data_IF_154921874971
#
_entry.id   IF_154921874971
#
_cell.length_a   1.000
_cell.length_b   1.000
_cell.length_c   1.000
_cell.angle_alpha   90.00
_cell.angle_beta   90.00
_cell.angle_gamma   90.00
#
_symmetry.space_group_name_H-M   'P 1'
#
loop_
_entity.id
_entity.type
_entity.pdbx_description
1 polymer ?
#
# COMPACT_ATOMS: atom_id res chain seq x y z
N UNK A 1 -6.10 22.25 6.74
CA UNK A 1 -6.37 20.52 7.08
C UNK A 1 -7.62 20.20 7.91
N UNK A 2 -8.40 20.25 6.85
CA UNK A 2 -10.06 19.69 7.45
C UNK A 2 -10.68 18.82 6.15
N UNK A 3 -9.87 18.28 5.56
CA UNK A 3 -10.32 17.32 4.32
C UNK A 3 -9.77 15.70 4.60
N UNK A 4 -8.91 15.74 5.72
CA UNK A 4 -8.82 14.44 5.53
C UNK A 4 -9.35 13.41 7.12
N UNK A 5 -10.55 13.95 7.68
CA UNK A 5 -11.21 13.06 8.30
C UNK A 5 -12.54 12.99 7.62
N UNK A 6 -13.51 13.45 6.61
CA UNK A 6 -13.75 12.43 5.92
C UNK A 6 -13.69 11.12 5.37
N UNK A 7 -12.25 11.23 4.62
CA UNK A 7 -11.79 10.19 4.20
C UNK A 7 -11.74 9.05 5.42
N UNK A 8 -10.85 9.11 6.36
CA UNK A 8 -10.60 8.15 7.64
C UNK A 8 -12.61 7.52 7.61
N UNK A 9 -13.13 8.18 7.89
CA UNK A 9 -14.60 8.01 8.48
C UNK A 9 -15.07 7.08 7.62
N UNK A 10 -14.84 7.66 6.04
CA UNK A 10 -15.44 6.40 4.64
C UNK A 10 -15.36 5.48 4.81
N UNK A 11 -13.96 5.06 5.63
CA UNK A 11 -13.20 3.95 5.92
C UNK A 11 -13.56 2.88 6.86
N UNK A 12 -14.37 3.85 8.09
CA UNK A 12 -14.53 3.13 9.39
C UNK A 12 -16.31 2.20 8.84
N UNK A 13 -16.39 2.75 8.53
CA UNK A 13 -17.79 2.20 7.57
C UNK A 13 -18.05 0.91 7.00
N UNK A 14 -17.78 0.58 6.19
CA UNK A 14 -17.34 -0.93 5.95
C UNK A 14 -16.32 -1.64 6.68
N UNK A 15 -15.46 -1.24 7.25
CA UNK A 15 -14.50 -2.08 8.24
C UNK A 15 -15.90 -2.25 10.01
N UNK A 16 -16.72 -1.72 10.16
CA UNK A 16 -17.48 -2.20 11.08
C UNK A 16 -18.69 -2.83 10.50
N UNK A 17 -19.24 -3.05 9.64
CA UNK A 17 -19.92 -3.93 8.69
C UNK A 17 -19.40 -5.17 8.14
N UNK A 18 -18.16 -5.33 8.22
CA UNK A 18 -17.56 -6.36 8.12
C UNK A 18 -17.36 -7.06 9.22
N UNK A 19 -16.61 -6.44 10.38
CA UNK A 19 -16.44 -7.26 11.90
C UNK A 19 -18.05 -7.63 11.93
N UNK A 20 -19.51 -6.24 12.33
CA UNK A 20 -20.46 -6.68 12.62
C UNK A 20 -21.10 -8.36 12.26
N UNK A 21 -20.60 -8.30 10.60
CA UNK A 21 -21.33 -9.59 9.88
C UNK A 21 -20.31 -10.82 10.45
N UNK A 22 -19.18 -11.03 10.98
CA UNK A 22 -18.15 -11.99 11.33
C UNK A 22 -18.85 -12.29 12.99
N UNK A 23 -19.47 -11.42 13.54
CA UNK A 23 -20.09 -11.54 14.87
C UNK A 23 -21.50 -12.34 14.61
N UNK A 24 -22.20 -12.40 13.66
CA UNK A 24 -23.61 -12.70 13.45
C UNK A 24 -23.58 -14.03 12.77
N UNK A 25 -22.44 -14.61 11.93
CA UNK A 25 -22.30 -15.89 11.71
C UNK A 25 -21.87 -16.71 12.95
N UNK A 26 -21.12 -16.57 14.00
CA UNK A 26 -20.79 -17.06 14.82
C UNK A 26 -21.87 -17.20 16.01
N UNK A 27 -22.93 -16.97 16.43
CA UNK A 27 -24.20 -17.98 17.09
C UNK A 27 -25.10 -18.20 16.38
N UNK A 28 -25.29 -19.51 16.56
CA UNK A 28 -26.46 -20.16 17.12
C UNK A 28 -26.67 -21.55 16.38
N UNK A 29 -25.53 -22.95 17.06
CA UNK A 29 -25.89 -24.10 17.24
C UNK A 29 -26.96 -24.26 18.76
N UNK A 30 -27.95 -23.13 19.45
CA UNK A 30 -28.88 -23.72 20.61
C UNK A 30 -29.00 -25.24 20.11
N UNK A 31 -28.22 -26.35 20.46
CA UNK A 31 -28.66 -27.74 20.99
C UNK A 31 -30.16 -27.50 21.99
N UNK A 32 -30.84 -27.72 21.33
CA UNK A 32 -32.00 -27.67 22.45
C UNK A 32 -32.13 -28.96 23.03
N UNK A 33 -31.38 -29.10 24.08
CA UNK A 33 -31.83 -30.27 25.02
C UNK A 33 -33.37 -30.87 25.26
N UNK A 34 -33.97 -31.56 24.67
CA UNK A 34 -35.22 -31.74 24.89
C UNK A 34 -35.38 -32.28 26.59
N UNK A 35 -35.61 -31.51 27.16
CA UNK A 35 -35.67 -31.96 28.92
C UNK A 35 -37.22 -33.43 28.77
N UNK A 36 -36.63 -34.34 28.50
CA UNK A 36 -37.06 -35.54 28.88
C UNK A 36 -37.11 -35.89 30.51
N UNK A 37 -38.74 -35.47 30.72
CA UNK A 37 -38.79 -35.74 32.20
C UNK A 37 -39.45 -37.38 31.95
N UNK A 38 -38.15 -38.04 33.31
CA UNK A 38 -37.73 -39.40 33.23
C UNK A 38 -39.12 -39.86 33.96
N UNK A 39 -40.37 -39.99 33.38
CA UNK A 39 -41.02 -40.76 33.79
C UNK A 39 -40.83 -41.71 34.35
N UNK A 40 -40.16 -42.02 35.66
CA UNK A 40 -39.19 -42.69 36.55
C UNK A 40 -40.56 -44.06 36.83
N UNK A 41 -40.93 -44.64 35.92
CA UNK A 41 -41.78 -46.35 36.07
C UNK A 41 -41.02 -46.75 37.34
N UNK A 42 -40.69 -46.35 38.32
CA UNK A 42 -39.55 -47.22 39.41
C UNK A 42 -40.41 -48.96 39.35
N UNK A 43 -39.21 -49.42 38.28
CA UNK A 43 -38.70 -51.29 38.71
C UNK A 43 -38.20 -50.40 39.85
N UNK A 44 -38.86 -50.49 41.23
CA UNK A 44 -38.17 -51.03 42.40
C UNK A 44 -38.31 -52.52 42.51
N UNK A 45 -36.89 -52.46 42.20
CA UNK A 45 -36.75 -54.39 42.40
C UNK A 45 -37.00 -54.33 43.80
N UNK A 46 -38.38 -54.55 43.80
CA UNK A 46 -38.96 -54.90 45.38
C UNK A 46 -37.81 -55.89 46.08
N UNK A 47 -37.49 -55.93 46.47
CA UNK A 47 -36.33 -56.76 47.23
C UNK A 47 -37.13 -57.30 48.13
N UNK A 48 -37.45 -58.75 46.96
CA UNK A 48 -38.15 -59.98 47.89
C UNK A 48 -36.63 -60.76 48.00
N UNK A 49 -36.84 -60.99 49.63
CA UNK A 49 -35.94 -61.97 50.47
C UNK A 49 -36.17 -63.66 49.85
N UNK A 50 -35.71 -63.83 48.62
CA UNK A 50 -35.58 -65.23 47.87
C UNK A 50 -34.24 -65.88 48.75
N UNK A 51 -34.20 -66.20 49.78
CA UNK A 51 -33.36 -67.29 50.23
C UNK A 51 -34.17 -68.62 51.08
N UNK A 52 -34.70 -69.33 50.16
CA UNK A 52 -35.11 -70.32 49.99
C UNK A 52 -34.46 -71.68 50.31
N UNK A 53 -33.46 -71.72 51.91
CA UNK A 53 -32.66 -73.05 51.98
C UNK A 53 -32.42 -74.44 51.57
N UNK A 54 -33.71 -74.48 51.04
CA UNK A 54 -34.04 -75.75 50.92
C UNK A 54 -33.61 -76.75 49.33
N UNK A 55 -32.72 -75.69 48.52
CA UNK A 55 -31.94 -76.53 47.41
C UNK A 55 -30.51 -76.22 47.67
N UNK A 56 -30.04 -76.14 48.44
CA UNK A 56 -28.78 -76.01 48.42
C UNK A 56 -27.69 -77.53 48.69
N UNK A 57 -28.64 -78.19 48.92
CA UNK A 57 -28.30 -80.07 48.67
C UNK A 57 -28.92 -80.79 47.69
N UNK A 58 -29.29 -80.01 46.75
CA UNK A 58 -30.41 -80.89 45.64
C UNK A 58 -29.28 -80.47 44.43
N UNK A 59 -28.83 -82.20 44.29
CA UNK A 59 -27.79 -82.40 43.40
C UNK A 59 -27.89 -81.78 42.15
N UNK A 60 -29.22 -81.61 41.10
CA UNK A 60 -29.68 -81.01 40.54
C UNK A 60 -29.17 -79.58 40.43
N UNK A 61 -29.66 -78.71 41.31
CA UNK A 61 -29.75 -77.69 41.49
C UNK A 61 -28.43 -77.20 41.74
N UNK A 62 -27.50 -78.04 42.51
CA UNK A 62 -25.78 -77.72 42.47
C UNK A 62 -25.02 -77.48 41.05
N UNK A 63 -25.90 -78.82 40.02
CA UNK A 63 -24.89 -78.27 38.77
C UNK A 63 -25.39 -77.94 38.43
N UNK A 64 -26.47 -76.62 38.45
CA UNK A 64 -27.10 -75.35 37.46
C UNK A 64 -26.16 -74.15 38.11
N UNK A 65 -26.23 -74.92 39.94
CA UNK A 65 -25.75 -73.23 39.81
C UNK A 65 -24.69 -73.14 39.59
N UNK A 66 -23.20 -74.31 39.53
CA UNK A 66 -21.96 -74.15 39.06
C UNK A 66 -21.80 -73.99 37.76
N UNK A 67 -22.84 -74.42 36.89
CA UNK A 67 -22.77 -74.08 35.15
C UNK A 67 -23.03 -72.47 35.60
N UNK A 68 -23.96 -72.13 36.32
CA UNK A 68 -24.42 -70.20 36.24
C UNK A 68 -23.31 -69.85 36.71
N UNK A 69 -22.66 -70.32 37.56
CA UNK A 69 -20.89 -69.29 37.92
C UNK A 69 -20.02 -69.52 37.25
N UNK A 70 -19.77 -70.89 36.09
CA UNK A 70 -18.85 -70.81 35.18
C UNK A 70 -19.20 -70.28 34.43
N UNK A 71 -20.14 -70.00 33.71
CA UNK A 71 -20.72 -69.18 32.56
C UNK A 71 -20.45 -67.74 32.83
N UNK A 72 -20.99 -67.45 34.23
CA UNK A 72 -20.86 -66.40 34.53
C UNK A 72 -19.31 -65.55 34.56
N UNK A 73 -18.47 -66.47 34.93
CA UNK A 73 -17.07 -65.77 35.54
C UNK A 73 -16.17 -65.86 33.92
N UNK A 74 -16.93 -67.11 32.84
CA UNK A 74 -16.10 -66.51 32.21
C UNK A 74 -16.65 -65.39 31.81
N UNK A 75 -18.04 -64.80 31.55
CA UNK A 75 -18.55 -63.60 30.99
C UNK A 75 -17.93 -62.44 31.62
N UNK A 76 -17.30 -62.73 32.86
CA UNK A 76 -16.74 -61.69 33.20
C UNK A 76 -15.28 -60.86 32.99
N UNK A 77 -14.55 -62.37 32.18
CA UNK A 77 -13.58 -62.30 32.02
C UNK A 77 -13.34 -61.65 30.36
N UNK A 78 -14.29 -62.26 29.49
CA UNK A 78 -14.59 -61.75 28.29
C UNK A 78 -14.75 -60.06 28.12
N UNK A 79 -15.60 -59.95 29.07
CA UNK A 79 -15.91 -58.35 29.69
C UNK A 79 -14.72 -57.75 29.89
N UNK A 80 -13.65 -57.87 30.89
CA UNK A 80 -12.67 -57.20 31.12
C UNK A 80 -11.83 -56.91 29.77
N UNK A 81 -11.30 -58.33 29.26
CA UNK A 81 -10.74 -58.11 28.56
C UNK A 81 -11.19 -57.33 27.43
N UNK A 82 -12.46 -56.99 26.73
CA UNK A 82 -13.03 -56.17 26.59
C UNK A 82 -13.02 -54.75 26.49
N UNK A 83 -13.19 -54.65 27.62
CA UNK A 83 -12.72 -53.43 28.50
C UNK A 83 -11.56 -52.69 28.59
N UNK A 84 -10.22 -53.58 29.08
CA UNK A 84 -9.28 -53.35 28.68
C UNK A 84 -9.27 -52.41 27.09
N UNK A 85 -8.82 -53.21 26.48
CA UNK A 85 -8.93 -53.33 25.29
C UNK A 85 -9.08 -52.10 24.34
N UNK A 86 -10.97 -52.22 24.92
CA UNK A 86 -11.35 -50.69 24.61
C UNK A 86 -10.11 -49.03 25.21
N UNK A 87 -10.09 -49.75 26.49
CA UNK A 87 -8.95 -48.58 26.75
C UNK A 87 -8.04 -48.17 26.54
N UNK A 88 -7.22 -49.15 25.99
CA UNK A 88 -5.69 -49.22 25.48
C UNK A 88 -6.44 -48.20 24.23
N UNK A 89 -7.18 -48.77 23.45
CA UNK A 89 -7.03 -48.28 21.89
C UNK A 89 -7.77 -46.10 22.26
N UNK A 90 -8.76 -46.41 23.13
CA UNK A 90 -9.16 -44.54 23.61
C UNK A 90 -7.47 -44.13 23.67
N UNK A 91 -6.71 -44.83 24.99
CA UNK A 91 -5.47 -44.25 25.39
C UNK A 91 -4.46 -44.14 23.78
N UNK A 92 -4.24 -44.80 23.10
CA UNK A 92 -3.47 -44.64 22.05
C UNK A 92 -4.40 -43.88 20.43
N UNK A 93 -5.31 -43.55 20.59
CA UNK A 93 -5.93 -42.10 19.91
C UNK A 93 -5.68 -41.37 20.18
N UNK A 94 -6.09 -41.09 21.73
CA UNK A 94 -5.61 -39.73 22.62
C UNK A 94 -4.29 -39.05 22.36
N UNK A 95 -3.58 -40.58 22.69
CA UNK A 95 -2.31 -39.77 22.19
C UNK A 95 -1.23 -39.32 20.76
N UNK A 96 -1.77 -40.26 19.54
CA UNK A 96 -1.81 -39.70 18.75
C UNK A 96 -2.69 -38.48 18.40
N UNK A 97 -3.66 -38.34 18.97
CA UNK A 97 -4.36 -36.92 18.20
C UNK A 97 -3.51 -35.42 19.48
N UNK A 98 -2.72 -35.76 20.27
CA UNK A 98 -2.09 -34.98 21.16
C UNK A 98 -1.10 -34.97 20.69
N UNK A 99 -0.01 -35.62 19.72
CA UNK A 99 0.82 -35.18 19.28
C UNK A 99 0.67 -34.68 17.72
N UNK A 100 -0.38 -35.07 16.84
CA UNK A 100 -0.88 -34.35 16.43
C UNK A 100 -0.78 -32.75 16.13
N UNK A 101 -1.54 -32.57 17.40
CA UNK A 101 -2.35 -31.02 17.82
C UNK A 101 -0.48 -30.60 18.29
N UNK A 102 0.03 -30.86 18.97
CA UNK A 102 2.05 -30.59 19.41
C UNK A 102 2.24 -30.30 18.14
N UNK A 103 2.69 -30.73 16.88
CA UNK A 103 2.81 -30.94 15.96
C UNK A 103 2.50 -29.69 14.73
N UNK A 104 1.38 -29.70 15.05
CA UNK A 104 0.75 -28.47 14.38
C UNK A 104 1.20 -26.93 15.37
N UNK A 105 1.15 -26.90 16.36
CA UNK A 105 1.28 -25.89 17.19
C UNK A 105 2.57 -25.13 17.35
N UNK A 106 3.52 -26.90 16.96
CA UNK A 106 5.46 -26.52 16.54
C UNK A 106 5.37 -25.88 15.18
N UNK A 107 4.67 -26.19 13.85
CA UNK A 107 4.45 -26.07 12.89
C UNK A 107 3.77 -24.30 12.49
N UNK A 108 3.14 -23.80 13.37
CA UNK A 108 2.49 -22.75 13.42
C UNK A 108 3.50 -21.74 13.88
N UNK A 109 3.74 -22.20 14.89
CA UNK A 109 4.82 -21.17 15.74
C UNK A 109 6.29 -20.74 14.81
N UNK A 110 6.65 -21.37 14.14
CA UNK A 110 7.44 -21.29 13.16
C UNK A 110 7.31 -20.83 12.24
N UNK A 111 6.41 -20.77 11.72
CA UNK A 111 5.53 -19.67 10.54
C UNK A 111 5.80 -18.33 10.81
N UNK A 112 4.98 -18.18 12.17
CA UNK A 112 4.53 -16.90 12.86
C UNK A 112 6.03 -16.15 12.73
N UNK A 113 7.51 -16.83 13.45
CA UNK A 113 8.42 -16.52 14.21
C UNK A 113 9.09 -15.96 12.50
N UNK A 114 9.42 -16.53 11.60
CA UNK A 114 9.86 -16.51 10.74
C UNK A 114 9.03 -15.09 9.76
N UNK A 115 7.72 -15.20 9.46
CA UNK A 115 7.17 -13.85 9.23
C UNK A 115 7.41 -12.65 10.41
N UNK A 116 7.36 -12.60 11.42
CA UNK A 116 7.81 -11.52 12.59
C UNK A 116 9.38 -11.22 12.54
N UNK A 117 10.24 -12.31 12.12
CA UNK A 117 11.18 -11.67 11.90
C UNK A 117 11.51 -11.10 10.29
N UNK A 118 10.89 -11.68 9.16
CA UNK A 118 10.67 -10.55 8.18
C UNK A 118 9.78 -9.30 8.48
N UNK A 119 9.24 -9.44 9.33
CA UNK A 119 7.84 -7.85 9.43
C UNK A 119 9.17 -6.97 9.68
N UNK A 120 9.77 -7.42 10.78
CA UNK A 120 10.65 -6.44 11.75
C UNK A 120 11.70 -5.81 10.81
N UNK A 121 12.64 -7.04 10.39
CA UNK A 121 13.48 -6.36 8.99
C UNK A 121 12.98 -5.52 8.05
N UNK A 122 11.53 -5.74 7.60
CA UNK A 122 11.25 -4.80 6.66
C UNK A 122 10.67 -3.54 6.97
N UNK A 123 10.31 -3.43 8.70
CA UNK A 123 10.07 -2.31 9.62
C UNK A 123 11.08 -0.92 9.84
N UNK A 124 12.19 -2.09 10.24
CA UNK A 124 13.19 -1.20 9.93
C UNK A 124 13.64 -0.64 9.13
N UNK A 125 13.86 -1.80 7.91
CA UNK A 125 14.32 -1.25 6.69
C UNK A 125 13.62 -0.01 6.06
N UNK A 126 12.14 -0.33 6.15
CA UNK A 126 11.34 1.07 5.19
C UNK A 126 11.10 2.15 6.54
N UNK A 127 11.10 1.84 7.55
CA UNK A 127 10.43 3.00 8.52
C UNK A 127 11.82 4.21 9.16
N UNK A 128 12.87 3.45 8.93
CA UNK A 128 13.72 4.87 9.36
C UNK A 128 15.16 5.20 8.22
N UNK A 129 15.44 4.40 7.77
CA UNK A 129 16.61 4.38 6.51
C UNK A 129 16.33 5.54 5.47
N UNK A 130 14.39 5.25 5.00
CA UNK A 130 14.48 5.83 3.51
C UNK A 130 13.50 7.23 3.44
N UNK A 131 12.49 7.37 4.75
CA UNK A 131 12.10 8.63 4.48
C UNK A 131 12.59 10.10 4.86
N UNK A 132 13.52 10.31 5.31
CA UNK A 132 14.43 11.41 5.01
C UNK A 132 15.04 12.05 4.19
N UNK A 133 15.57 10.43 2.86
CA UNK A 133 15.93 10.70 1.66
C UNK A 133 15.29 11.04 0.94
N UNK A 134 14.10 10.02 1.04
CA UNK A 134 13.12 10.53 0.30
C UNK A 134 12.72 12.13 -0.17
N UNK A 135 12.46 12.49 1.19
CA UNK A 135 11.88 13.59 1.15
C UNK A 135 13.22 15.04 0.28
N UNK A 136 14.40 14.63 0.97
CA UNK A 136 15.44 15.54 0.37
C UNK A 136 15.44 15.29 -0.87
N UNK A 137 15.85 14.15 -1.53
CA UNK A 137 16.16 14.13 -2.86
C UNK A 137 15.14 14.43 -3.91
N UNK A 138 13.76 14.48 -3.68
CA UNK A 138 12.75 14.86 -4.62
C UNK A 138 12.65 16.39 -4.85
N UNK A 139 12.95 17.20 -3.06
CA UNK A 139 13.05 18.41 -3.41
C UNK A 139 14.28 19.15 -4.55
N UNK A 140 15.60 18.31 -4.55
CA UNK A 140 16.37 19.18 -4.85
C UNK A 140 16.69 18.41 -6.15
N UNK A 141 15.61 17.32 -6.96
CA UNK A 141 15.33 17.10 -8.18
C UNK A 141 14.44 18.31 -8.84
N UNK A 142 13.40 18.42 -8.07
CA UNK A 142 12.58 19.39 -8.44
C UNK A 142 13.15 20.88 -8.79
N UNK A 143 13.99 21.21 -7.93
CA UNK A 143 14.44 22.58 -8.04
C UNK A 143 15.56 22.31 -9.70
N UNK A 144 15.92 21.46 -9.47
CA UNK A 144 17.22 21.40 -10.79
C UNK A 144 16.31 21.19 -12.26
N UNK A 145 15.49 20.42 -12.09
CA UNK A 145 14.43 20.12 -12.83
C UNK A 145 13.82 21.37 -13.68
N UNK A 146 13.08 22.24 -12.54
CA UNK A 146 12.54 23.62 -12.98
C UNK A 146 13.43 24.74 -13.14
N UNK A 147 14.33 24.18 -12.94
CA UNK A 147 15.83 25.59 -13.61
C UNK A 147 16.55 24.70 -15.00
N UNK A 148 16.09 23.72 -15.02
CA UNK A 148 16.45 23.20 -16.87
C UNK A 148 15.39 23.69 -17.24
N UNK A 149 14.24 23.27 -16.96
CA UNK A 149 13.10 23.66 -17.76
C UNK A 149 12.72 25.36 -18.36
N UNK A 150 13.02 25.95 -17.39
CA UNK A 150 12.93 27.75 -17.49
C UNK A 150 14.00 27.87 -18.07
N UNK A 151 15.23 27.24 -17.77
CA UNK A 151 16.72 27.66 -18.97
C UNK A 151 16.55 27.26 -20.84
N UNK A 152 15.43 25.89 -20.56
CA UNK A 152 15.52 25.60 -21.96
C UNK A 152 14.48 26.19 -22.85
N UNK A 153 13.54 26.71 -21.83
CA UNK A 153 12.62 27.51 -22.91
C UNK A 153 13.33 28.98 -23.11
N UNK A 154 13.94 29.29 -22.40
CA UNK A 154 14.32 30.85 -22.91
C UNK A 154 15.05 30.60 -23.64
N UNK A 155 15.76 29.65 -23.69
CA UNK A 155 17.12 29.28 -25.04
C UNK A 155 16.08 29.44 -26.38
N UNK A 156 15.10 28.33 -26.93
CA UNK A 156 13.80 28.51 -27.52
C UNK A 156 13.05 30.02 -27.81
N UNK A 157 12.94 30.71 -26.89
CA UNK A 157 12.60 31.85 -26.67
C UNK A 157 13.67 32.48 -28.03
N UNK A 158 15.15 32.93 -27.26
CA UNK A 158 16.04 33.47 -27.78
C UNK A 158 15.95 33.14 -29.50
N UNK A 159 16.41 32.06 -29.45
CA UNK A 159 16.55 31.06 -30.94
C UNK A 159 15.39 31.96 -32.17
N UNK A 160 14.12 31.75 -31.69
CA UNK A 160 12.88 32.01 -32.19
C UNK A 160 12.62 33.51 -32.56
N UNK A 161 12.76 34.25 -31.16
CA UNK A 161 13.46 36.38 -31.49
C UNK A 161 14.47 36.14 -32.96
N UNK A 162 15.81 35.96 -32.67
CA UNK A 162 16.48 35.60 -33.63
C UNK A 162 16.00 35.39 -34.94
N UNK A 163 15.69 34.59 -35.01
CA UNK A 163 15.18 34.31 -36.44
C UNK A 163 13.98 35.06 -36.94
N UNK A 164 13.26 35.49 -36.51
CA UNK A 164 12.10 36.16 -36.52
C UNK A 164 12.46 37.55 -37.01
N UNK A 165 13.43 38.25 -36.19
CA UNK A 165 14.31 39.48 -36.89
C UNK A 165 14.73 39.43 -38.25
N UNK A 166 15.58 38.36 -38.07
CA UNK A 166 16.54 37.91 -39.35
C UNK A 166 15.23 37.78 -40.27
N UNK A 167 14.39 37.35 -40.57
CA UNK A 167 13.59 37.20 -41.67
C UNK A 167 12.73 38.63 -41.37
N UNK A 168 12.18 39.21 -41.12
CA UNK A 168 11.16 40.39 -40.95
C UNK A 168 12.12 41.57 -41.34
N UNK A 169 13.05 41.70 -40.88
CA UNK A 169 14.61 43.09 -41.13
C UNK A 169 15.61 42.85 -41.82
N UNK A 170 15.54 41.54 -42.28
CA UNK A 170 16.38 41.18 -43.75
C UNK A 170 17.99 41.41 -42.85
N UNK A 171 18.25 42.11 -42.07
CA UNK A 171 19.65 41.82 -41.03
C UNK A 171 19.97 40.90 -40.90
N UNK A 172 20.64 40.22 -41.99
CA UNK A 172 21.59 39.12 -41.54
C UNK A 172 22.94 39.27 -40.98
N UNK A 173 23.52 40.21 -41.10
CA UNK A 173 24.41 41.12 -40.28
C UNK A 173 24.69 41.93 -39.77
N UNK A 174 24.53 42.74 -38.40
CA UNK A 174 24.82 43.80 -38.02
C UNK A 174 26.51 44.18 -38.61
N UNK A 175 26.85 44.89 -38.76
CA UNK A 175 28.50 44.88 -39.06
C UNK A 175 29.05 44.82 -37.66
N UNK A 176 29.66 43.38 -37.00
CA UNK A 176 30.94 43.26 -35.92
C UNK A 176 30.31 42.95 -34.67
N UNK A 177 28.56 42.80 -34.14
CA UNK A 177 27.96 42.04 -33.76
C UNK A 177 27.16 41.77 -33.64
N UNK A 178 26.94 39.77 -33.43
CA UNK A 178 26.34 38.74 -33.47
C UNK A 178 25.05 39.18 -32.69
N UNK A 179 23.28 38.72 -33.48
CA UNK A 179 22.35 39.10 -32.61
C UNK A 179 21.88 38.20 -31.20
N UNK A 180 22.98 37.07 -31.36
CA UNK A 180 23.25 36.00 -30.19
C UNK A 180 23.69 37.33 -28.54
N UNK A 181 24.50 38.14 -28.85
CA UNK A 181 25.21 39.26 -28.06
C UNK A 181 24.26 39.90 -27.61
N UNK A 182 23.23 40.92 -28.85
CA UNK A 182 22.49 41.93 -28.36
C UNK A 182 21.12 41.42 -27.88
N UNK A 183 20.60 39.74 -28.25
CA UNK A 183 19.38 39.56 -27.39
C UNK A 183 19.75 38.59 -26.43
N UNK A 184 19.44 38.72 -25.29
CA UNK A 184 19.47 38.06 -23.75
C UNK A 184 18.42 37.14 -22.94
N UNK A 185 18.87 36.28 -22.08
CA UNK A 185 17.60 36.28 -21.18
C UNK A 185 16.69 37.33 -20.28
N UNK A 186 17.86 38.87 -20.83
CA UNK A 186 16.95 40.09 -19.89
C UNK A 186 16.26 41.11 -21.12
N UNK A 187 16.44 40.33 -22.14
CA UNK A 187 15.73 41.87 -22.86
C UNK A 187 14.65 40.78 -24.23
N UNK A 188 14.76 39.26 -24.20
CA UNK A 188 14.21 38.99 -25.32
C UNK A 188 12.97 39.14 -25.20
N UNK A 189 11.89 39.30 -23.95
CA UNK A 189 10.70 39.85 -23.86
C UNK A 189 9.90 40.44 -23.82
N UNK A 190 10.97 41.79 -24.38
CA UNK A 190 10.11 43.10 -24.16
C UNK A 190 10.83 44.15 -25.54
N UNK A 191 10.08 44.14 -26.52
CA UNK A 191 10.07 45.19 -27.47
C UNK A 191 10.78 46.58 -27.30
N UNK A 192 10.23 47.15 -26.41
CA UNK A 192 10.66 49.01 -25.65
C UNK A 192 12.73 48.14 -25.26
N UNK A 193 12.73 47.33 -24.64
CA UNK A 193 14.32 46.80 -24.09
C UNK A 193 15.20 46.46 -25.43
N UNK A 194 14.47 45.45 -26.24
CA UNK A 194 15.30 45.30 -28.05
C UNK A 194 15.41 47.05 -28.72
N UNK A 195 14.30 47.14 -28.72
CA UNK A 195 14.20 48.65 -29.48
C UNK A 195 15.51 49.97 -29.00
N UNK A 196 15.99 49.58 -27.59
CA UNK A 196 16.91 50.48 -26.96
C UNK A 196 17.55 49.85 -27.08
N UNK A 197 18.32 48.68 -26.93
CA UNK A 197 19.72 47.89 -27.26
C UNK A 197 20.01 48.04 -28.57
N UNK A 198 19.19 47.78 -29.53
CA UNK A 198 19.77 48.16 -31.00
C UNK A 198 19.84 49.54 -31.01
N UNK A 199 19.19 50.31 -30.78
CA UNK A 199 19.09 52.53 -30.84
C UNK A 199 20.88 52.17 -30.34
N UNK A 200 21.03 51.71 -29.44
CA UNK A 200 22.36 52.46 -28.35
C UNK A 200 23.56 52.26 -29.34
N UNK A 201 23.31 50.41 -30.03
CA UNK A 201 24.62 49.81 -30.49
C UNK A 201 24.30 50.44 -32.39
N UNK A 202 23.35 50.95 -32.58
CA UNK A 202 22.73 51.35 -33.64
C UNK A 202 23.72 53.02 -34.17
N UNK A 203 23.32 53.43 -33.26
CA UNK A 203 24.39 55.04 -32.83
C UNK A 203 25.76 55.00 -32.57
N UNK A 204 26.06 53.88 -32.23
CA UNK A 204 27.81 53.77 -31.98
C UNK A 204 28.11 53.09 -33.38
N UNK A 205 27.60 52.29 -34.31
CA UNK A 205 28.40 51.58 -35.21
C UNK A 205 27.64 53.01 -36.66
N UNK A 206 26.65 53.55 -36.85
CA UNK A 206 26.80 54.46 -37.58
C UNK A 206 27.47 55.84 -37.82
N UNK A 207 27.74 56.06 -36.54
CA UNK A 207 28.55 57.07 -36.17
C UNK A 207 29.97 56.79 -36.49
N UNK A 208 30.23 56.05 -37.34
CA UNK A 208 31.88 55.20 -37.50
C UNK A 208 31.05 55.76 -39.79
N UNK A 209 32.50 56.47 -40.04
CA UNK A 209 32.19 57.06 -41.75
C UNK A 209 32.50 55.54 -42.30
N UNK A 210 31.79 54.54 -42.53
CA UNK A 210 32.21 53.04 -43.55
C UNK A 210 31.08 53.50 -45.25
N UNK A 211 32.57 53.02 -45.83
CA UNK A 211 32.06 52.94 -47.41
C UNK A 211 30.83 52.05 -47.66
N UNK A 212 29.94 51.24 -46.98
CA UNK A 212 28.43 50.31 -46.72
C UNK A 212 27.45 51.00 -46.61
N UNK A 213 26.56 51.41 -47.77
CA UNK A 213 25.43 51.67 -46.96
C UNK A 213 24.85 50.51 -46.37
N UNK A 214 24.94 50.38 -44.90
CA UNK A 214 24.39 49.55 -43.75
C UNK A 214 23.16 49.63 -43.91
N UNK A 215 21.83 48.61 -44.06
CA UNK A 215 20.44 48.57 -44.09
C UNK A 215 20.17 49.58 -43.41
N UNK A 216 20.39 48.63 -42.09
CA UNK A 216 20.62 49.49 -40.39
C UNK A 216 20.21 51.05 -40.33
N UNK A 217 21.70 51.56 -41.09
CA UNK A 217 21.80 52.97 -41.06
C UNK A 217 20.98 53.92 -41.92
N UNK A 218 20.25 53.21 -43.13
CA UNK A 218 19.16 53.92 -43.84
C UNK A 218 18.15 53.97 -42.94
N UNK A 219 17.99 52.99 -41.72
CA UNK A 219 16.73 52.57 -40.66
C UNK A 219 16.24 53.82 -40.07
N UNK A 220 17.93 54.40 -39.37
CA UNK A 220 18.00 55.47 -38.60
C UNK A 220 17.65 56.96 -39.14
N UNK A 221 17.82 57.41 -40.50
CA UNK A 221 17.97 58.32 -41.07
C UNK A 221 16.76 58.83 -42.04
N UNK A 222 15.70 58.20 -42.40
CA UNK A 222 14.59 58.20 -42.84
C UNK A 222 13.28 58.41 -42.33
N UNK A 223 12.32 59.10 -41.80
CA UNK A 223 11.43 59.28 -40.57
C UNK A 223 9.90 58.37 -40.80
N UNK A 224 9.37 58.52 -39.48
CA UNK A 224 8.72 57.72 -39.44
C UNK A 224 7.67 56.15 -39.58
N UNK A 225 7.83 56.24 -41.26
CA UNK A 225 7.13 55.14 -41.93
C UNK A 225 7.94 54.14 -41.54
N UNK A 226 9.20 53.74 -41.37
CA UNK A 226 10.31 53.02 -41.44
C UNK A 226 10.37 52.36 -40.00
N UNK A 227 10.42 53.84 -39.04
CA UNK A 227 10.48 52.99 -37.59
C UNK A 227 9.21 52.33 -37.37
N UNK A 228 8.00 52.24 -37.35
CA UNK A 228 6.90 51.55 -37.14
C UNK A 228 6.93 50.51 -37.96
N UNK A 229 7.16 50.04 -38.87
CA UNK A 229 7.71 48.82 -39.25
C UNK A 229 8.58 47.91 -38.29
N UNK A 230 10.06 48.89 -38.31
CA UNK A 230 11.33 48.04 -36.82
C UNK A 230 10.28 47.72 -35.79
N UNK A 231 9.20 49.22 -35.37
CA UNK A 231 8.33 48.71 -33.82
C UNK A 231 7.58 47.54 -34.28
N UNK A 232 6.98 47.18 -35.08
CA UNK A 232 6.76 45.97 -35.46
C UNK A 232 7.41 44.76 -35.52
N UNK A 233 8.18 44.84 -36.74
CA UNK A 233 9.06 43.73 -36.86
C UNK A 233 9.29 43.33 -35.39
N UNK A 234 9.97 43.93 -34.64
CA UNK A 234 10.37 43.84 -33.05
C UNK A 234 9.18 42.98 -32.27
N UNK A 235 7.89 43.84 -31.73
CA UNK A 235 6.98 43.27 -31.73
C UNK A 235 6.29 41.49 -32.19
N UNK A 236 6.40 41.39 -33.14
CA UNK A 236 6.11 40.61 -34.29
C UNK A 236 7.08 39.15 -33.40
N UNK A 237 8.61 39.71 -33.58
CA UNK A 237 9.44 38.94 -32.88
C UNK A 237 9.48 37.94 -31.52
N UNK A 238 9.47 39.50 -30.94
CA UNK A 238 9.24 39.06 -28.92
C UNK A 238 8.27 38.30 -28.65
N UNK A 239 7.15 38.24 -29.78
CA UNK A 239 5.38 37.38 -29.42
C UNK A 239 6.23 36.28 -29.94
N UNK A 240 6.48 36.07 -31.05
CA UNK A 240 7.72 34.27 -31.55
C UNK A 240 8.32 34.28 -30.56
N UNK A 241 8.85 34.89 -30.04
CA UNK A 241 9.92 34.09 -28.84
C UNK A 241 9.00 33.84 -27.95
N UNK A 242 7.91 34.66 -27.33
CA UNK A 242 7.05 34.52 -26.19
C UNK A 242 6.51 33.12 -26.10
N UNK A 243 5.95 32.72 -27.91
CA UNK A 243 4.99 31.60 -28.17
C UNK A 243 6.26 30.58 -28.48
N UNK A 244 6.93 30.84 -28.75
CA UNK A 244 8.11 29.77 -28.85
C UNK A 244 8.89 29.38 -27.41
N UNK A 245 8.90 29.70 -26.29
CA UNK A 245 9.35 29.74 -25.13
C UNK A 245 8.13 28.73 -24.14
N UNK A 246 6.79 29.40 -24.35
CA UNK A 246 5.68 28.69 -23.95
C UNK A 246 4.99 27.04 -24.10
N UNK A 247 5.67 27.09 -25.81
CA UNK A 247 5.35 26.01 -26.35
C UNK A 247 6.62 24.69 -25.50
N UNK A 248 7.65 25.25 -25.65
CA UNK A 248 8.24 24.47 -25.19
C UNK A 248 8.53 24.18 -23.60
N UNK A 249 8.10 25.08 -22.77
CA UNK A 249 7.91 24.88 -21.49
C UNK A 249 6.44 24.31 -21.56
N UNK A 250 5.72 24.14 -22.15
CA UNK A 250 4.46 23.50 -21.94
C UNK A 250 4.39 22.19 -22.09
N UNK A 251 5.36 21.59 -23.28
CA UNK A 251 5.64 20.40 -23.59
C UNK A 251 6.89 19.55 -22.46
N UNK A 252 7.64 20.44 -21.92
CA UNK A 252 8.26 19.86 -20.40
C UNK A 252 7.43 19.40 -19.56
N UNK A 253 6.36 20.61 -19.43
CA UNK A 253 5.82 20.39 -18.03
C UNK A 253 4.29 19.38 -18.26
N UNK A 254 4.05 18.77 -19.50
CA UNK A 254 3.19 17.98 -19.71
C UNK A 254 4.25 16.33 -19.35
N UNK A 255 4.85 16.56 -19.76
CA UNK A 255 5.67 14.97 -19.66
C UNK A 255 6.19 15.15 -18.52
N UNK A 256 6.43 15.93 -17.37
CA UNK A 256 6.96 15.91 -15.83
C UNK A 256 5.47 15.50 -15.22
N UNK A 257 3.99 16.29 -15.93
CA UNK A 257 3.01 15.87 -15.16
C UNK A 257 2.44 14.37 -14.87
N UNK A 258 2.98 13.83 -16.59
CA UNK A 258 2.25 12.18 -16.35
C UNK A 258 3.42 11.25 -15.63
N UNK A 259 4.92 11.61 -15.10
CA UNK A 259 5.47 10.66 -14.73
C UNK A 259 5.43 11.14 -13.09
N UNK A 260 4.90 12.42 -12.18
CA UNK A 260 4.18 12.54 -11.10
C UNK A 260 3.11 11.77 -11.00
N UNK A 261 2.00 11.82 -11.60
CA UNK A 261 0.75 10.76 -11.48
C UNK A 261 1.02 9.57 -11.45
N UNK A 262 1.65 8.99 -12.48
CA UNK A 262 2.38 7.51 -12.21
C UNK A 262 3.11 7.00 -11.10
N UNK A 263 4.02 8.25 -10.34
CA UNK A 263 5.06 7.67 -9.39
C UNK A 263 3.79 7.72 -8.29
N UNK A 264 2.98 8.59 -8.20
CA UNK A 264 1.90 8.88 -6.99
C UNK A 264 1.19 7.63 -7.08
N UNK A 265 0.67 7.41 -8.37
CA UNK A 265 -0.50 5.72 -8.04
C UNK A 265 0.15 4.59 -7.96
N UNK A 266 1.49 4.70 -7.94
CA UNK A 266 2.56 3.80 -7.22
C UNK A 266 3.03 3.43 -6.16
N UNK A 267 2.96 4.84 -5.23
CA UNK A 267 3.15 5.21 -3.55
C UNK A 267 1.90 4.42 -3.19
N UNK A 268 0.53 4.89 -3.52
CA UNK A 268 -0.76 4.97 -3.13
C UNK A 268 -0.89 3.62 -3.06
N UNK A 269 -0.39 2.70 -3.96
CA UNK A 269 -0.71 1.28 -3.87
C UNK A 269 -0.24 0.57 -3.12
N UNK A 270 1.83 0.87 -3.18
CA UNK A 270 2.09 0.28 -1.73
C UNK A 270 1.64 0.82 -0.67
N UNK A 271 1.01 1.80 0.09
CA UNK A 271 0.67 2.06 1.15
C UNK A 271 -0.42 1.10 1.54
N UNK A 272 -1.65 1.13 0.55
CA UNK A 272 -2.46 0.04 0.38
C UNK A 272 -2.34 -1.30 0.83
N UNK A 273 -1.33 -1.89 0.23
CA UNK A 273 -0.90 -3.53 0.33
C UNK A 273 -0.24 -3.07 1.79
N UNK A 274 0.60 -2.01 2.42
CA UNK A 274 1.57 -2.28 3.54
C UNK A 274 0.23 -2.23 4.55
N UNK A 275 -1.02 -0.91 4.69
CA UNK A 275 -2.35 -1.22 5.90
C UNK A 275 -2.57 -2.57 5.75
N UNK A 276 -2.88 -2.82 4.32
CA UNK A 276 -3.84 -4.52 4.29
C UNK A 276 -2.93 -5.78 5.47
N UNK A 277 -1.41 -5.74 4.99
CA UNK A 277 -0.75 -6.30 5.91
C UNK A 277 -0.53 -5.83 7.16
N UNK A 278 -0.83 -4.91 7.72
CA UNK A 278 -0.85 -4.24 9.19
C UNK A 278 -2.69 -5.19 9.64
N UNK A 279 -3.05 -4.75 9.30
CA UNK A 279 -4.63 -5.16 9.32
C UNK A 279 -4.70 -6.73 9.79
N UNK A 280 -4.12 -7.64 8.60
CA UNK A 280 -3.72 -8.75 9.32
C UNK A 280 -3.04 -9.20 10.14
N UNK A 281 -1.91 -8.78 10.17
CA UNK A 281 -1.26 -8.74 11.36
C UNK A 281 -1.98 -8.32 12.81
N UNK A 282 -2.31 -7.45 13.28
CA UNK A 282 -2.95 -7.03 14.43
C UNK A 282 -4.24 -8.15 14.26
N UNK A 283 -5.15 -8.90 13.47
CA UNK A 283 -5.72 -9.59 13.25
C UNK A 283 -5.00 -11.02 14.52
N UNK A 284 -4.12 -11.80 13.37
CA UNK A 284 -3.14 -12.67 13.80
C UNK A 284 -2.89 -12.33 15.49
N UNK A 285 -2.14 -11.05 15.81
CA UNK A 285 -1.49 -10.99 16.91
C UNK A 285 -2.97 -11.11 18.26
N UNK A 286 -4.10 -10.86 17.88
CA UNK A 286 -4.95 -10.63 18.54
C UNK A 286 -5.40 -12.01 18.97
N UNK A 287 -5.96 -12.61 17.78
CA UNK A 287 -6.35 -13.88 18.01
C UNK A 287 -5.18 -14.65 18.82
N UNK A 288 -3.66 -14.68 19.04
CA UNK A 288 -2.91 -15.25 19.98
C UNK A 288 -2.77 -14.75 21.08
N UNK A 289 -3.29 -13.22 21.26
CA UNK A 289 -3.73 -13.28 23.09
C UNK A 289 -4.48 -14.18 23.37
N UNK A 290 -6.02 -14.15 22.99
CA UNK A 290 -6.92 -14.61 22.98
C UNK A 290 -6.10 -16.70 23.61
N UNK A 291 -5.37 -17.22 22.16
CA UNK A 291 -5.35 -18.28 22.46
C UNK A 291 -4.38 -18.75 23.83
N UNK A 292 -3.70 -17.83 24.30
CA UNK A 292 -2.99 -17.60 25.23
C UNK A 292 -3.09 -17.59 27.06
N UNK A 293 -4.34 -16.91 26.51
CA UNK A 293 -5.13 -16.49 27.81
C UNK A 293 -5.67 -18.15 28.18
N UNK A 294 -6.57 -18.57 27.36
CA UNK A 294 -7.64 -19.92 27.10
C UNK A 294 -6.33 -20.57 27.90
N UNK A 295 -5.11 -21.09 27.13
CA UNK A 295 -3.72 -22.05 27.69
C UNK A 295 -3.91 -21.66 29.33
N UNK A 296 -3.40 -20.42 29.81
CA UNK A 296 -3.69 -20.34 31.25
C UNK A 296 -4.67 -20.82 31.89
N UNK A 297 -5.50 -20.81 31.41
CA UNK A 297 -7.26 -20.58 32.37
C UNK A 297 -6.92 -22.49 32.46
N UNK A 298 -6.72 -22.99 31.42
CA UNK A 298 -6.80 -24.62 31.58
C UNK A 298 -5.98 -24.96 31.97
N UNK A 299 -4.42 -24.61 32.23
CA UNK A 299 -3.33 -24.89 33.07
C UNK A 299 -3.85 -24.69 34.53
N UNK A 300 -4.17 -23.79 35.11
CA UNK A 300 -4.81 -23.14 36.20
C UNK A 300 -5.77 -24.46 36.75
N UNK A 301 -6.74 -25.25 36.07
CA UNK A 301 -7.27 -25.99 36.21
C UNK A 301 -7.03 -27.47 36.84
N UNK A 302 -6.10 -27.78 35.29
CA UNK A 302 -5.02 -29.01 35.77
C UNK A 302 -4.20 -29.21 36.72
N UNK A 303 -3.85 -27.91 37.65
CA UNK A 303 -2.76 -28.02 38.49
C UNK A 303 -3.55 -28.48 39.85
N UNK A 304 -5.31 -27.96 40.08
CA UNK A 304 -5.57 -28.08 41.19
C UNK A 304 -6.28 -29.67 41.33
#
# INVERSE_FOLDING_TARGET
MKLHYTNVLLFSLPLNILVSSSYVHNRNNLYNTPHHIPNTTSRMLSECDLYMHNYDNDPEMKSVKENFDRQTSQRFEEYDERMIKKRQKYKEQRDKDIQKIILKDKMEKTLEEKVEKACLRCGCGLGCGVAPVWGLVSGLWYATWSQYVTQTSIKKGIEAVILHLDTSLGITRLPGVPLTEIITSGNYYSDTLIMETMQSEAVSLCSVESTTNLVFCSFTKNGSDLISKISSGVKDAVQAGKDAALAEGTKLATNTSILTTSIIVSIVTIVVIVLVMVIIYLILRYRRKIKMNKKLQYTKLLSQ
#
